data_IF_463612523064
#
_entry.id   IF_463612523064
#
_cell.length_a   1.000
_cell.length_b   1.000
_cell.length_c   1.000
_cell.angle_alpha   90.00
_cell.angle_beta   90.00
_cell.angle_gamma   90.00
#
_symmetry.space_group_name_H-M   'P 1'
#
loop_
_entity.id
_entity.type
_entity.pdbx_description
1 polymer ?
#
# COMPACT_ATOMS: atom_id res chain seq x y z
N UNK A 1 10.65 -4.65 -9.65
CA UNK A 1 10.87 -4.38 -10.36
C UNK A 1 9.88 -3.39 -11.43
N UNK A 2 10.16 -2.45 -12.10
CA UNK A 2 9.32 -1.76 -13.09
C UNK A 2 10.03 -0.60 -13.62
N UNK A 3 9.44 0.01 -15.27
CA UNK A 3 9.77 0.25 -15.56
C UNK A 3 8.76 1.90 -15.62
N UNK A 4 9.21 3.00 -15.63
CA UNK A 4 7.97 3.98 -16.07
C UNK A 4 8.97 4.79 -17.01
N UNK A 5 7.76 5.88 -17.86
CA UNK A 5 8.44 6.78 -18.34
C UNK A 5 7.74 7.96 -18.30
N UNK A 6 8.68 9.03 -18.49
CA UNK A 6 8.65 10.42 -18.42
C UNK A 6 8.51 10.83 -19.78
N UNK A 7 7.11 11.76 -20.33
CA UNK A 7 7.16 12.29 -21.71
C UNK A 7 6.82 13.92 -21.18
N UNK A 8 7.73 14.73 -21.44
CA UNK A 8 7.57 16.40 -21.61
C UNK A 8 6.31 16.35 -22.68
N UNK A 9 5.46 17.07 -21.82
CA UNK A 9 4.09 17.52 -22.76
C UNK A 9 4.69 18.95 -23.31
N UNK A 10 4.91 19.68 -22.22
CA UNK A 10 5.01 21.47 -22.37
C UNK A 10 6.31 21.72 -21.90
N UNK A 11 7.07 22.18 -22.84
CA UNK A 11 8.68 22.85 -22.80
C UNK A 11 8.73 24.31 -21.97
N UNK A 12 9.50 24.77 -21.20
CA UNK A 12 9.52 25.65 -20.43
C UNK A 12 10.00 26.64 -22.04
N UNK A 13 9.03 27.71 -22.16
CA UNK A 13 9.11 28.42 -23.35
C UNK A 13 8.90 30.16 -22.88
N UNK A 14 9.45 30.28 -21.88
CA UNK A 14 9.17 31.64 -21.43
C UNK A 14 10.32 31.84 -20.14
N UNK A 15 10.67 32.87 -19.29
CA UNK A 15 11.57 33.26 -18.45
C UNK A 15 11.21 32.69 -17.14
N UNK A 16 9.66 32.57 -16.99
CA UNK A 16 9.21 31.67 -15.73
C UNK A 16 8.00 30.57 -16.04
N UNK A 17 8.34 29.40 -16.43
CA UNK A 17 7.18 28.62 -17.29
C UNK A 17 7.23 27.53 -16.48
N UNK A 18 6.67 26.71 -16.21
CA UNK A 18 6.12 25.41 -15.29
C UNK A 18 6.43 24.66 -16.55
N UNK A 19 7.10 23.45 -16.39
CA UNK A 19 7.02 22.42 -17.35
C UNK A 19 6.29 21.41 -16.76
N UNK A 20 5.28 20.92 -17.47
CA UNK A 20 4.08 20.34 -17.57
C UNK A 20 4.90 18.57 -18.27
N UNK A 21 5.29 17.37 -17.41
CA UNK A 21 5.40 15.71 -17.56
C UNK A 21 4.31 15.00 -17.37
N UNK A 22 3.92 14.21 -18.71
CA UNK A 22 3.17 13.10 -18.23
C UNK A 22 4.03 11.69 -17.82
N UNK A 23 3.77 11.29 -16.44
CA UNK A 23 3.90 10.19 -16.06
C UNK A 23 3.50 8.66 -16.08
N UNK A 24 4.22 7.94 -16.79
CA UNK A 24 3.44 6.69 -16.63
C UNK A 24 4.01 5.50 -16.68
N UNK A 25 3.88 4.76 -15.62
CA UNK A 25 4.93 3.20 -15.39
C UNK A 25 4.39 1.75 -14.65
N UNK A 26 4.60 1.28 -14.98
CA UNK A 26 3.83 0.16 -14.30
C UNK A 26 5.33 -1.31 -14.05
N UNK A 27 5.26 -1.98 -13.36
CA UNK A 27 6.00 -2.78 -12.84
C UNK A 27 5.35 -4.29 -11.97
N UNK A 28 6.32 -5.04 -11.64
CA UNK A 28 5.88 -6.52 -10.51
C UNK A 28 6.02 -5.78 -9.50
N UNK A 29 4.98 -6.51 -8.67
CA UNK A 29 4.93 -6.30 -7.32
C UNK A 29 4.75 -7.40 -6.72
N UNK A 30 4.85 -7.31 -5.50
CA UNK A 30 4.74 -8.87 -4.51
C UNK A 30 4.04 -8.43 -3.25
N UNK A 31 3.34 -9.11 -2.30
CA UNK A 31 2.69 -8.83 -1.08
C UNK A 31 3.04 -9.94 -0.16
N UNK A 32 3.02 -9.95 0.85
CA UNK A 32 3.67 -10.91 1.85
C UNK A 32 2.70 -11.20 3.07
N UNK A 33 1.58 -12.02 3.11
CA UNK A 33 0.22 -12.05 3.25
C UNK A 33 1.00 -12.78 4.62
N UNK A 34 0.39 -11.84 6.05
CA UNK A 34 1.21 -12.31 7.48
C UNK A 34 -0.29 -12.62 8.25
N UNK A 35 -0.70 -14.22 8.62
CA UNK A 35 -2.10 -14.14 9.26
C UNK A 35 -1.77 -13.58 10.27
N UNK A 36 -2.94 -12.83 11.18
CA UNK A 36 -2.84 -12.25 12.53
C UNK A 36 -3.45 -13.14 13.09
N UNK A 37 -2.31 -12.89 14.67
CA UNK A 37 -2.48 -14.05 15.69
C UNK A 37 -3.09 -13.09 17.08
N UNK A 38 -4.39 -13.39 17.55
CA UNK A 38 -5.07 -13.06 19.04
C UNK A 38 -4.40 -13.74 19.83
N UNK A 39 -4.51 -13.53 21.31
CA UNK A 39 -4.79 -13.71 22.07
C UNK A 39 -5.99 -13.65 22.73
N UNK A 40 -6.10 -15.20 22.90
CA UNK A 40 -7.48 -15.08 23.51
C UNK A 40 -7.87 -16.30 25.04
N UNK A 41 -8.50 -15.36 25.98
CA UNK A 41 -8.34 -16.48 26.94
C UNK A 41 -9.65 -17.27 27.27
N UNK A 42 -9.37 -18.77 27.79
CA UNK A 42 -10.18 -19.83 27.32
C UNK A 42 -11.29 -19.68 28.78
N UNK A 43 -12.56 -19.90 28.10
CA UNK A 43 -13.77 -19.00 29.11
C UNK A 43 -13.92 -20.45 30.36
N UNK A 44 -13.15 -21.56 29.91
CA UNK A 44 -13.10 -22.96 30.91
C UNK A 44 -11.66 -22.83 31.75
N UNK A 45 -10.58 -22.67 31.31
CA UNK A 45 -9.37 -23.18 32.10
C UNK A 45 -8.48 -21.66 32.51
N UNK A 46 -9.30 -20.35 32.24
CA UNK A 46 -8.40 -18.90 32.31
C UNK A 46 -6.96 -19.24 31.83
N UNK A 47 -6.72 -20.06 30.85
CA UNK A 47 -5.69 -19.97 29.91
C UNK A 47 -5.72 -19.42 28.94
N UNK A 48 -4.40 -18.28 28.99
CA UNK A 48 -4.13 -17.56 27.60
C UNK A 48 -3.77 -18.47 26.73
N UNK A 49 -4.99 -18.34 25.10
CA UNK A 49 -4.24 -19.02 23.72
C UNK A 49 -4.18 -18.49 22.97
N UNK A 50 -3.19 -19.06 22.14
CA UNK A 50 -3.13 -17.87 20.57
C UNK A 50 -3.65 -18.59 19.59
N UNK A 51 -4.74 -18.22 18.97
CA UNK A 51 -5.78 -18.32 17.96
C UNK A 51 -5.04 -17.62 16.94
N UNK A 52 -4.99 -18.14 15.41
CA UNK A 52 -4.93 -17.66 14.25
C UNK A 52 -6.75 -18.02 13.49
N UNK A 53 -7.22 -17.20 12.92
CA UNK A 53 -7.97 -17.45 12.48
C UNK A 53 -8.09 -18.76 11.14
N UNK A 54 -8.81 -19.44 11.58
CA UNK A 54 -8.94 -21.14 10.34
C UNK A 54 -10.15 -21.23 9.88
N UNK A 55 -11.30 -20.64 9.64
CA UNK A 55 -12.80 -20.22 9.06
C UNK A 55 -13.86 -21.62 10.12
N UNK A 56 -13.03 -22.32 11.05
CA UNK A 56 -13.82 -22.85 11.87
C UNK A 56 -14.15 -22.39 13.48
N UNK A 57 -13.37 -21.17 13.39
CA UNK A 57 -12.74 -20.50 15.09
C UNK A 57 -13.47 -19.04 14.82
N UNK A 58 -14.45 -18.97 14.22
CA UNK A 58 -15.40 -17.58 13.69
C UNK A 58 -15.70 -17.24 15.04
N UNK A 59 -16.44 -17.89 16.11
CA UNK A 59 -16.54 -17.58 17.17
C UNK A 59 -15.87 -17.10 18.40
N UNK A 60 -14.79 -17.70 18.18
CA UNK A 60 -13.88 -17.45 19.20
C UNK A 60 -12.91 -16.40 18.72
N UNK A 61 -12.48 -16.32 17.52
CA UNK A 61 -11.81 -15.48 16.91
C UNK A 61 -12.63 -13.82 16.91
N UNK A 62 -13.96 -13.63 16.60
CA UNK A 62 -14.61 -12.40 16.15
C UNK A 62 -15.22 -12.12 18.03
N UNK A 63 -15.19 -13.24 18.77
CA UNK A 63 -15.95 -12.28 20.24
C UNK A 63 -14.79 -11.34 20.68
N UNK A 64 -14.98 -10.51 20.94
CA UNK A 64 -14.23 -9.31 21.45
C UNK A 64 -14.16 -9.45 23.33
N UNK A 65 -15.61 -10.26 23.60
CA UNK A 65 -14.76 -10.32 25.02
C UNK A 65 -14.38 -11.17 25.85
N UNK A 66 -13.47 -12.11 24.69
CA UNK A 66 -12.40 -13.18 25.40
C UNK A 66 -11.48 -12.75 24.55
N UNK A 67 -11.00 -11.47 23.95
CA UNK A 67 -9.76 -11.38 23.19
C UNK A 67 -8.78 -10.54 24.12
N UNK A 68 -8.07 -11.21 24.58
CA UNK A 68 -6.90 -10.40 25.58
C UNK A 68 -6.13 -9.25 24.69
N UNK A 69 -5.69 -9.77 23.46
CA UNK A 69 -4.23 -9.17 23.09
C UNK A 69 -4.41 -9.68 21.89
N UNK A 70 -2.80 -8.68 20.72
CA UNK A 70 -2.47 -9.12 19.62
C UNK A 70 -1.12 -9.72 20.04
N UNK A 71 -1.24 -11.41 19.53
CA UNK A 71 0.00 -11.61 19.65
C UNK A 71 1.77 -11.23 18.96
N UNK A 72 2.71 -11.01 19.81
CA UNK A 72 3.86 -10.19 19.78
C UNK A 72 3.69 -10.23 17.70
N UNK A 73 4.36 -8.76 17.46
CA UNK A 73 4.65 -8.45 15.78
C UNK A 73 5.67 -9.33 15.13
N UNK A 74 6.76 -10.36 15.62
CA UNK A 74 7.17 -11.67 14.88
C UNK A 74 6.77 -12.78 15.02
N UNK A 75 5.47 -13.00 15.16
CA UNK A 75 4.49 -14.12 15.32
C UNK A 75 3.68 -14.09 14.44
N UNK A 76 3.97 -15.58 13.18
CA UNK A 76 3.06 -15.47 12.03
C UNK A 76 3.71 -15.29 10.83
N UNK A 77 5.16 -15.04 11.34
CA UNK A 77 6.18 -14.54 9.93
C UNK A 77 6.47 -16.16 9.10
N UNK A 78 6.61 -17.09 9.38
CA UNK A 78 6.69 -18.42 8.99
C UNK A 78 5.73 -18.97 8.04
N UNK A 79 4.58 -18.22 8.51
CA UNK A 79 3.69 -18.82 7.46
C UNK A 79 2.78 -18.09 6.90
N UNK A 80 3.92 -16.74 6.59
CA UNK A 80 3.68 -15.77 5.71
C UNK A 80 3.16 -16.34 4.02
N UNK A 81 2.29 -15.96 3.13
CA UNK A 81 2.53 -16.21 1.99
C UNK A 81 2.17 -15.42 1.27
N UNK A 82 3.26 -15.65 -0.02
CA UNK A 82 3.80 -14.73 -1.14
C UNK A 82 2.73 -14.66 -2.12
N UNK A 83 2.55 -13.49 -2.20
CA UNK A 83 1.45 -12.82 -3.12
C UNK A 83 2.14 -12.28 -4.38
N UNK A 84 2.52 -12.75 -5.46
CA UNK A 84 2.91 -11.93 -6.45
C UNK A 84 1.84 -11.09 -7.52
N UNK A 85 1.94 -9.87 -7.85
CA UNK A 85 1.18 -8.83 -8.37
C UNK A 85 1.95 -8.07 -9.95
N UNK A 86 1.11 -7.29 -10.12
CA UNK A 86 1.50 -6.31 -11.17
C UNK A 86 0.93 -4.58 -10.22
N UNK A 87 1.80 -3.57 -10.65
CA UNK A 87 1.34 -2.22 -10.30
C UNK A 87 1.26 -1.16 -11.72
N UNK A 88 0.43 -0.61 -11.92
CA UNK A 88 0.59 0.51 -12.79
C UNK A 88 0.25 1.69 -12.33
N UNK A 89 0.92 3.00 -12.35
CA UNK A 89 0.81 4.61 -11.87
C UNK A 89 0.89 4.97 -13.17
N UNK A 90 0.13 5.94 -13.14
CA UNK A 90 -0.02 7.03 -14.30
C UNK A 90 -0.23 8.62 -13.34
N UNK A 91 0.36 9.61 -13.96
CA UNK A 91 -0.16 10.97 -13.15
C UNK A 91 0.63 11.90 -14.07
N UNK A 92 0.59 13.32 -13.92
CA UNK A 92 1.22 14.15 -14.69
C UNK A 92 1.86 14.96 -13.24
N UNK A 93 3.05 15.48 -14.19
CA UNK A 93 4.06 16.25 -12.90
C UNK A 93 4.27 17.66 -13.66
N UNK A 94 4.21 18.96 -12.53
CA UNK A 94 4.96 20.08 -12.55
C UNK A 94 6.01 20.16 -12.37
N UNK A 95 6.65 20.44 -13.15
CA UNK A 95 8.14 21.73 -12.47
C UNK A 95 8.26 22.77 -12.42
N UNK A 96 8.62 23.50 -11.36
CA UNK A 96 8.61 24.84 -11.55
C UNK A 96 10.11 25.56 -11.41
N UNK A 97 10.19 25.96 -12.60
CA UNK A 97 11.55 26.48 -13.18
C UNK A 97 12.52 27.22 -12.85
N UNK A 98 12.29 28.13 -11.83
CA UNK A 98 13.69 29.40 -11.46
C UNK A 98 13.35 30.46 -10.24
N UNK A 99 11.99 30.64 -9.84
CA UNK A 99 12.36 31.39 -8.12
C UNK A 99 11.05 30.95 -7.22
N UNK A 100 11.14 29.63 -6.42
CA UNK A 100 10.77 30.36 -5.20
C UNK A 100 11.66 28.56 -4.76
N UNK A 101 12.73 29.54 -3.72
CA UNK A 101 13.49 28.32 -2.92
C UNK A 101 13.32 27.20 -1.96
N UNK A 102 11.98 26.71 -2.22
CA UNK A 102 11.21 25.77 -1.49
C UNK A 102 10.55 24.62 -2.51
N UNK A 103 9.76 24.84 -3.46
CA UNK A 103 9.34 23.67 -4.30
C UNK A 103 9.65 23.73 -5.98
N UNK A 104 10.17 22.36 -5.73
CA UNK A 104 10.52 22.25 -7.43
C UNK A 104 9.63 21.43 -8.24
N UNK A 105 9.03 20.52 -7.48
CA UNK A 105 8.06 19.85 -8.39
C UNK A 105 6.71 19.23 -7.54
N UNK A 106 5.26 19.40 -8.36
CA UNK A 106 4.21 18.63 -7.53
C UNK A 106 4.01 17.60 -8.68
N UNK A 107 3.26 16.77 -8.45
CA UNK A 107 3.10 15.26 -8.94
C UNK A 107 1.94 14.64 -8.57
N UNK A 108 0.57 14.50 -9.13
CA UNK A 108 -0.84 14.26 -9.20
C UNK A 108 -0.63 12.81 -9.80
N UNK A 109 -1.26 11.73 -9.55
CA UNK A 109 -1.76 10.90 -10.37
C UNK A 109 -2.64 9.48 -9.70
N UNK A 110 -2.64 8.56 -10.73
CA UNK A 110 -3.20 7.31 -9.89
C UNK A 110 -2.72 6.12 -10.10
N UNK A 111 -2.46 5.25 -9.23
CA UNK A 111 -2.12 4.18 -9.03
C UNK A 111 -3.09 2.64 -9.12
N UNK A 112 -2.42 1.91 -9.43
CA UNK A 112 -3.46 0.51 -9.58
C UNK A 112 -2.78 -0.57 -9.37
N UNK A 113 -2.92 -1.54 -8.57
CA UNK A 113 -2.02 -2.91 -8.34
C UNK A 113 -3.57 -3.89 -8.83
N UNK A 114 -3.20 -4.91 -9.22
CA UNK A 114 -3.43 -6.32 -9.08
C UNK A 114 -2.82 -7.23 -8.67
N UNK A 115 -3.06 -8.52 -7.79
CA UNK A 115 -2.94 -9.19 -7.56
C UNK A 115 -3.22 -11.02 -8.32
N UNK A 116 -2.53 -11.91 -8.49
CA UNK A 116 -2.88 -13.16 -8.85
C UNK A 116 -4.18 -13.24 -8.17
N UNK A 117 -3.69 -13.84 -6.56
CA UNK A 117 -4.89 -14.15 -6.12
C UNK A 117 -5.71 -13.05 -5.33
N UNK A 118 -6.81 -13.14 -4.37
CA UNK A 118 -7.34 -12.90 -4.14
C UNK A 118 -6.75 -12.30 -2.25
N UNK A 119 -6.31 -10.79 -1.62
CA UNK A 119 -6.08 -10.90 -0.49
C UNK A 119 -7.21 -10.29 0.45
N UNK A 120 -7.27 -11.02 1.37
CA UNK A 120 -7.65 -11.15 2.65
C UNK A 120 -7.17 -9.89 3.72
N UNK A 121 -8.04 -8.72 3.37
CA UNK A 121 -7.52 -8.12 4.45
C UNK A 121 -8.23 -7.59 5.41
N UNK A 122 -9.25 -8.28 5.61
CA UNK A 122 -10.47 -8.18 6.80
C UNK A 122 -10.99 -9.08 6.74
N UNK A 123 -11.70 -9.79 7.85
CA UNK A 123 -12.21 -11.07 7.70
C UNK A 123 -14.08 -11.01 7.27
N UNK A 124 -14.51 -10.20 7.40
CA UNK A 124 -16.21 -10.15 6.86
C UNK A 124 -16.36 -9.10 5.72
N UNK A 125 -15.04 -8.90 4.88
CA UNK A 125 -14.94 -8.23 4.06
C UNK A 125 -14.55 -9.30 2.61
N UNK A 126 -15.43 -8.92 1.27
CA UNK A 126 -15.02 -9.78 0.34
C UNK A 126 -13.70 -9.75 0.13
N UNK A 127 -12.86 -10.78 -0.78
CA UNK A 127 -11.92 -10.75 -1.06
C UNK A 127 -11.01 -9.62 -2.73
N UNK A 128 -10.37 -8.81 -2.08
CA UNK A 128 -10.55 -8.00 -3.46
C UNK A 128 -8.79 -8.09 -4.06
N UNK A 129 -8.71 -8.58 -5.47
CA UNK A 129 -7.44 -8.69 -6.09
C UNK A 129 -6.96 -7.45 -6.70
N UNK A 130 -7.68 -6.56 -6.95
CA UNK A 130 -7.44 -4.79 -7.73
C UNK A 130 -7.85 -3.83 -6.80
N UNK A 131 -6.89 -3.16 -6.71
CA UNK A 131 -6.62 -1.94 -5.67
C UNK A 131 -6.41 -0.51 -6.40
N UNK A 132 -6.94 0.46 -6.27
CA UNK A 132 -6.35 1.83 -7.02
C UNK A 132 -6.48 2.96 -5.94
N UNK A 133 -5.60 4.09 -6.52
CA UNK A 133 -5.86 5.20 -5.28
C UNK A 133 -5.29 6.14 -6.30
N UNK A 134 -5.01 7.09 -5.61
CA UNK A 134 -4.87 8.52 -5.69
C UNK A 134 -3.70 8.74 -5.43
N UNK A 135 -2.75 9.39 -5.34
CA UNK A 135 -1.20 9.97 -5.16
C UNK A 135 -0.75 11.40 -5.46
N UNK A 136 -0.17 11.70 -4.77
CA UNK A 136 0.25 13.32 -4.65
C UNK A 136 2.12 13.26 -4.14
N UNK A 137 2.80 13.43 -4.95
CA UNK A 137 4.34 13.79 -4.36
C UNK A 137 4.56 15.58 -4.38
N UNK A 138 5.32 15.57 -3.50
CA UNK A 138 5.86 16.55 -3.18
C UNK A 138 7.38 16.48 -3.07
N UNK A 139 7.78 17.54 -4.69
CA UNK A 139 9.40 17.34 -4.42
C UNK A 139 9.85 18.43 -3.72
N UNK A 140 10.32 18.82 -2.84
CA UNK A 140 10.89 20.15 -2.35
C UNK A 140 12.68 19.78 -3.06
N UNK A 141 13.57 20.87 -3.17
CA UNK A 141 14.55 20.96 -4.14
C UNK A 141 15.19 22.03 -3.58
N UNK A 142 16.54 22.97 -3.30
CA UNK A 142 16.98 23.63 -3.26
C UNK A 142 18.32 24.01 -4.39
N UNK A 143 18.73 24.38 -5.18
CA UNK A 143 19.95 24.32 -5.62
C UNK A 143 20.61 25.91 -5.25
N UNK A 144 21.88 25.54 -5.09
CA UNK A 144 22.53 26.67 -4.60
C UNK A 144 22.75 27.17 -6.00
#
# INVERSE_FOLDING_TARGET
MGFGQQRLIGGKGNKNGVAVSAVYGGGLSAAILKPYYIEVEDPLNGQTKQIKYDNTNDAEFLDATGILGSAGLFKGIGESKFQPGGHLKAGVRFDYGRFNETVSALEVGLSAEYYAQPIKQMLLQDDKKFFWGAYVNVLFGRRK
#
